data_IF_006833643213
#
_entry.id   IF_006833643213
#
_cell.length_a   1.000
_cell.length_b   1.000
_cell.length_c   1.000
_cell.angle_alpha   90.00
_cell.angle_beta   90.00
_cell.angle_gamma   90.00
#
_symmetry.space_group_name_H-M   'P 1'
#
loop_
_entity.id
_entity.type
_entity.pdbx_description
1 polymer ?
#
# COMPACT_ATOMS: atom_id res chain seq x y z
N UNK A 1 -27.81 -51.44 21.28
CA UNK A 1 -26.61 -51.49 22.81
C UNK A 1 -26.24 -50.26 23.23
N UNK A 2 -26.10 -50.19 24.47
CA UNK A 2 -26.24 -48.78 25.41
C UNK A 2 -24.73 -48.34 25.16
N UNK A 3 -23.76 -49.36 24.54
CA UNK A 3 -22.42 -48.89 24.33
C UNK A 3 -22.17 -48.30 23.05
N UNK A 4 -23.07 -48.72 22.10
CA UNK A 4 -23.22 -47.44 20.94
C UNK A 4 -24.20 -46.07 21.03
N UNK A 5 -24.71 -46.27 21.50
CA UNK A 5 -25.02 -44.96 22.09
C UNK A 5 -24.47 -44.42 22.97
N UNK A 6 -23.45 -44.64 23.73
CA UNK A 6 -22.42 -43.71 24.57
C UNK A 6 -21.49 -43.38 23.69
N UNK A 7 -20.75 -44.13 22.88
CA UNK A 7 -20.17 -44.23 21.48
C UNK A 7 -20.66 -42.72 21.08
N UNK A 8 -21.54 -42.45 20.14
CA UNK A 8 -22.89 -41.77 19.72
C UNK A 8 -22.75 -40.22 20.08
N UNK A 9 -23.21 -40.46 21.56
CA UNK A 9 -22.69 -39.28 22.32
C UNK A 9 -21.50 -38.74 22.47
N UNK A 10 -20.38 -39.22 23.07
CA UNK A 10 -18.83 -38.98 22.63
C UNK A 10 -18.30 -38.29 21.43
N UNK A 11 -19.18 -39.06 20.27
CA UNK A 11 -18.86 -38.18 19.08
C UNK A 11 -19.29 -36.88 18.86
N UNK A 12 -20.51 -36.46 19.32
CA UNK A 12 -21.64 -36.04 18.81
C UNK A 12 -20.82 -34.74 19.57
N UNK A 13 -20.36 -35.01 20.57
CA UNK A 13 -20.11 -33.93 21.99
C UNK A 13 -18.41 -33.11 21.43
N UNK A 14 -17.84 -34.12 20.73
CA UNK A 14 -16.44 -33.90 20.48
C UNK A 14 -16.59 -33.00 18.72
N UNK A 15 -17.34 -33.36 18.52
CA UNK A 15 -17.76 -32.83 16.92
C UNK A 15 -18.64 -31.50 17.13
N UNK A 16 -19.16 -31.57 18.10
CA UNK A 16 -20.03 -30.22 18.29
C UNK A 16 -18.99 -29.12 18.70
N UNK A 17 -17.78 -29.54 19.98
CA UNK A 17 -16.54 -28.72 20.27
C UNK A 17 -16.16 -28.21 19.48
N UNK A 18 -15.69 -28.92 18.00
CA UNK A 18 -14.61 -28.78 16.91
C UNK A 18 -15.45 -27.66 15.98
N UNK A 19 -16.86 -27.78 15.91
CA UNK A 19 -17.38 -27.23 15.35
C UNK A 19 -17.59 -25.86 15.73
N UNK A 20 -17.13 -25.42 17.04
CA UNK A 20 -17.71 -24.68 17.96
C UNK A 20 -16.68 -23.58 17.67
N UNK A 21 -15.38 -24.74 18.03
CA UNK A 21 -13.89 -23.84 17.75
C UNK A 21 -13.51 -23.29 16.49
N UNK A 22 -14.03 -23.70 15.57
CA UNK A 22 -13.81 -23.72 14.16
C UNK A 22 -14.24 -22.58 14.10
N UNK A 23 -15.68 -22.20 14.70
CA UNK A 23 -16.42 -21.01 13.93
C UNK A 23 -15.66 -19.76 15.22
N UNK A 24 -15.56 -19.71 16.41
CA UNK A 24 -15.02 -18.87 16.86
C UNK A 24 -13.94 -18.64 16.65
N UNK A 25 -12.49 -19.64 16.34
CA UNK A 25 -11.64 -19.30 15.27
C UNK A 25 -11.92 -18.44 13.89
N UNK A 26 -13.03 -18.71 12.97
CA UNK A 26 -13.39 -18.30 12.01
C UNK A 26 -14.35 -16.61 12.21
N UNK A 27 -14.23 -16.27 13.48
CA UNK A 27 -14.95 -15.46 13.88
C UNK A 27 -13.75 -14.13 14.06
N UNK A 28 -12.92 -14.86 15.05
CA UNK A 28 -11.55 -13.73 14.93
C UNK A 28 -10.42 -14.01 14.32
N UNK A 29 -10.43 -14.52 13.12
CA UNK A 29 -10.24 -14.83 12.11
C UNK A 29 -10.76 -13.29 10.85
N UNK A 30 -12.24 -13.39 10.77
CA UNK A 30 -12.61 -12.30 10.28
C UNK A 30 -12.25 -10.63 11.30
N UNK A 31 -12.57 -10.83 12.20
CA UNK A 31 -12.70 -9.43 12.94
C UNK A 31 -11.24 -8.71 12.83
N UNK A 32 -10.13 -10.13 13.09
CA UNK A 32 -8.79 -9.26 12.62
C UNK A 32 -8.74 -8.85 11.53
N UNK A 33 -9.22 -9.26 10.16
CA UNK A 33 -9.21 -8.75 9.24
C UNK A 33 -9.86 -7.68 9.05
N UNK A 34 -10.73 -7.22 9.49
CA UNK A 34 -11.42 -6.36 9.19
C UNK A 34 -10.90 -4.84 9.88
N UNK A 35 -10.88 -5.24 11.35
CA UNK A 35 -9.84 -4.38 11.68
C UNK A 35 -8.84 -3.97 10.64
N UNK A 36 -7.76 -4.52 9.97
CA UNK A 36 -6.61 -4.28 9.56
C UNK A 36 -7.26 -3.99 8.40
N UNK A 37 -8.08 -4.32 7.59
CA UNK A 37 -8.46 -3.89 6.49
C UNK A 37 -8.73 -2.25 6.58
N UNK A 38 -9.26 -1.85 7.54
CA UNK A 38 -9.60 -0.38 7.67
C UNK A 38 -8.33 0.74 7.90
N UNK A 39 -7.25 -0.26 8.68
CA UNK A 39 -5.83 0.29 8.47
C UNK A 39 -5.12 0.71 7.44
N UNK A 40 -5.73 -0.24 6.48
CA UNK A 40 -4.79 -0.19 4.77
C UNK A 40 -5.50 0.23 3.95
N UNK A 41 -6.86 0.20 3.95
CA UNK A 41 -8.00 0.75 2.65
C UNK A 41 -8.89 2.08 2.64
N UNK A 42 -7.68 3.29 2.52
CA UNK A 42 -8.68 4.57 2.83
C UNK A 42 -9.29 4.72 1.90
N UNK A 43 -10.58 5.26 1.74
CA UNK A 43 -11.09 6.05 0.82
C UNK A 43 -10.43 7.57 0.29
N UNK A 44 -10.77 7.39 -1.02
CA UNK A 44 -9.76 8.31 -2.05
C UNK A 44 -10.75 9.40 -1.90
N UNK A 45 -9.71 10.79 -1.17
CA UNK A 45 -10.28 11.91 -1.65
C UNK A 45 -10.78 12.08 -2.80
N UNK A 46 -11.90 13.26 -2.96
CA UNK A 46 -11.74 14.21 -4.44
C UNK A 46 -10.63 14.69 -4.18
N UNK A 47 -10.13 14.89 -5.79
CA UNK A 47 -8.65 15.83 -6.01
C UNK A 47 -9.73 16.60 -7.45
N UNK A 48 -9.84 18.05 -6.99
CA UNK A 48 -10.44 18.74 -8.43
C UNK A 48 -9.47 18.81 -9.64
N UNK A 49 -9.91 18.34 -10.59
CA UNK A 49 -9.16 18.18 -11.79
C UNK A 49 -8.19 16.99 -12.13
N UNK A 50 -8.18 16.20 -11.33
CA UNK A 50 -7.52 14.66 -11.48
C UNK A 50 -8.69 13.75 -10.75
N UNK A 51 -8.62 12.44 -11.24
CA UNK A 51 -9.10 11.29 -11.15
C UNK A 51 -8.32 10.73 -10.25
N UNK A 52 -8.72 10.15 -8.55
CA UNK A 52 -7.68 9.06 -8.26
C UNK A 52 -8.37 7.66 -8.23
N UNK A 53 -7.48 6.17 -8.09
CA UNK A 53 -7.78 5.15 -8.70
C UNK A 53 -6.69 4.29 -7.76
N UNK A 54 -7.41 3.54 -6.85
CA UNK A 54 -6.46 2.45 -6.32
C UNK A 54 -7.09 1.13 -6.65
N UNK A 55 -6.50 0.00 -6.13
CA UNK A 55 -6.42 -1.35 -6.59
C UNK A 55 -5.76 -2.17 -5.74
N UNK A 56 -5.58 -2.87 -4.70
CA UNK A 56 -5.16 -3.74 -4.06
C UNK A 56 -5.83 -5.07 -3.89
N UNK A 57 -5.14 -6.19 -3.63
CA UNK A 57 -5.61 -7.41 -3.54
C UNK A 57 -4.44 -7.88 -2.84
N UNK A 58 -4.74 -8.14 -1.59
CA UNK A 58 -3.59 -8.92 -0.55
C UNK A 58 -4.02 -10.51 -1.13
N UNK A 59 -2.29 -10.48 -0.59
CA UNK A 59 -1.60 -12.08 -0.86
C UNK A 59 -1.34 -12.63 0.59
N UNK A 60 -2.34 -14.19 0.80
CA UNK A 60 -2.70 -14.42 2.09
C UNK A 60 -3.96 -15.76 1.94
N UNK A 61 -4.11 -16.31 2.39
CA UNK A 61 -5.23 -17.20 2.98
C UNK A 61 -5.54 -16.64 4.69
N UNK A 62 -6.58 -16.10 5.02
CA UNK A 62 -6.73 -15.89 7.06
C UNK A 62 -6.34 -14.86 7.50
N UNK A 63 -5.20 -15.09 7.86
CA UNK A 63 -4.88 -13.72 9.06
C UNK A 63 -4.01 -13.18 8.86
N UNK A 64 -3.55 -13.54 7.13
CA UNK A 64 -2.20 -12.76 6.79
C UNK A 64 -2.33 -11.71 5.78
N UNK A 65 -2.06 -10.55 6.01
CA UNK A 65 -2.51 -9.76 5.08
C UNK A 65 -0.86 -8.86 5.33
N UNK A 66 -0.87 -8.42 3.68
CA UNK A 66 0.33 -8.17 3.11
C UNK A 66 0.48 -7.07 4.11
N UNK A 67 1.98 -6.37 3.93
CA UNK A 67 3.25 -5.32 4.38
C UNK A 67 2.48 -3.98 3.44
N UNK A 68 1.98 -4.43 1.60
CA UNK A 68 1.68 -3.20 0.97
C UNK A 68 0.60 -2.35 1.58
N UNK A 69 0.50 -0.83 0.91
CA UNK A 69 -0.19 0.21 1.78
C UNK A 69 -0.79 0.80 0.89
N UNK A 70 -1.56 1.84 0.67
CA UNK A 70 -1.44 3.22 0.19
C UNK A 70 -2.29 4.16 0.93
N UNK A 71 -1.89 5.38 0.98
CA UNK A 71 -2.50 6.37 1.77
C UNK A 71 -2.74 7.52 0.45
N UNK A 72 -4.03 8.10 -0.10
CA UNK A 72 -4.33 9.53 0.08
C UNK A 72 -5.20 10.58 0.67
N UNK A 73 -4.64 11.79 0.99
CA UNK A 73 -6.01 12.43 1.92
C UNK A 73 -4.65 13.71 1.49
N UNK A 74 -6.35 15.00 1.68
CA UNK A 74 -5.74 16.33 1.96
C UNK A 74 -5.11 16.99 2.94
N UNK A 75 -4.38 17.70 2.65
CA UNK A 75 -3.31 18.26 3.66
C UNK A 75 -3.78 20.09 4.12
N UNK A 76 -4.57 20.61 3.10
CA UNK A 76 -5.34 22.00 3.04
C UNK A 76 -4.52 22.43 1.67
N UNK A 77 -4.85 23.92 1.71
CA UNK A 77 -4.81 24.62 0.69
C UNK A 77 -4.23 24.33 -0.72
N UNK A 78 -5.09 23.62 -1.17
CA UNK A 78 -5.35 23.19 -2.84
C UNK A 78 -4.01 21.97 -2.96
N UNK A 79 -3.91 21.53 -1.62
CA UNK A 79 -2.59 20.45 -1.65
C UNK A 79 -3.04 19.33 -1.09
N UNK A 80 -2.86 17.80 -1.83
CA UNK A 80 -2.71 16.58 -1.64
C UNK A 80 -1.45 15.80 -1.24
N UNK A 81 -1.97 14.73 -0.35
CA UNK A 81 -0.57 13.64 -0.38
C UNK A 81 -0.97 12.32 -0.43
N UNK A 82 -0.29 11.84 -1.06
CA UNK A 82 0.03 10.08 -1.35
C UNK A 82 1.26 9.30 -1.05
N UNK A 83 0.75 8.38 -0.72
CA UNK A 83 1.81 7.49 -0.45
C UNK A 83 1.39 5.79 -1.03
N UNK A 84 2.46 5.32 -1.06
CA UNK A 84 2.10 4.09 -1.58
C UNK A 84 3.96 2.98 -0.97
N UNK A 85 3.62 1.77 0.02
CA UNK A 85 4.61 1.58 0.08
C UNK A 85 4.48 0.09 0.88
N UNK A 86 5.43 -0.47 1.16
CA UNK A 86 5.35 -1.93 1.76
C UNK A 86 5.75 -2.31 2.86
N UNK A 87 5.52 -3.10 4.06
CA UNK A 87 6.21 -3.30 5.15
C UNK A 87 6.82 -4.38 4.81
N UNK A 88 8.25 -4.53 5.20
CA UNK A 88 8.77 -6.38 5.52
C UNK A 88 8.10 -6.98 6.85
N UNK A 89 7.42 -7.92 5.72
CA UNK A 89 7.07 -8.71 7.35
C UNK A 89 5.44 -8.77 6.55
N UNK A 90 4.53 -9.70 7.61
CA UNK A 90 2.73 -9.90 7.79
C UNK A 90 2.41 -9.68 8.79
N UNK A 91 0.70 -9.63 8.26
CA UNK A 91 0.17 -10.01 9.71
C UNK A 91 -0.16 -8.86 11.16
N UNK A 92 -0.17 -9.13 11.89
CA UNK A 92 -0.22 -8.23 13.04
C UNK A 92 0.40 -6.79 13.30
N UNK A 93 2.38 -7.37 12.93
CA UNK A 93 3.04 -6.67 13.15
C UNK A 93 3.39 -5.80 11.84
N UNK A 94 2.98 -6.40 11.11
CA UNK A 94 2.77 -5.53 9.74
C UNK A 94 1.71 -4.35 9.56
N UNK A 95 0.82 -4.56 10.12
CA UNK A 95 -0.40 -3.62 10.14
C UNK A 95 0.16 -2.61 11.37
N UNK A 96 0.42 -2.91 12.64
CA UNK A 96 0.83 -2.01 13.51
C UNK A 96 1.63 -1.05 12.59
N UNK A 97 3.06 -1.30 12.35
CA UNK A 97 4.21 -0.63 11.10
C UNK A 97 3.60 0.49 10.48
N UNK A 98 2.51 -0.07 9.72
CA UNK A 98 1.69 0.55 8.30
C UNK A 98 0.99 1.34 8.86
N UNK A 99 0.12 1.55 10.28
CA UNK A 99 -0.76 2.22 11.24
C UNK A 99 0.46 2.95 11.44
N UNK A 100 2.10 3.53 12.03
CA UNK A 100 3.05 4.13 12.68
C UNK A 100 3.40 4.48 11.41
N UNK A 101 3.27 4.07 9.98
CA UNK A 101 3.80 4.75 9.02
C UNK A 101 2.78 5.57 8.48
N UNK A 102 1.80 5.60 7.83
CA UNK A 102 0.65 6.34 7.68
C UNK A 102 0.37 7.46 8.58
N UNK A 103 0.41 7.07 9.91
CA UNK A 103 -0.08 8.33 10.69
C UNK A 103 0.97 9.21 10.88
N UNK A 104 2.23 8.99 11.55
CA UNK A 104 3.47 9.95 11.21
C UNK A 104 3.24 10.56 10.11
N UNK A 105 3.14 9.92 8.67
CA UNK A 105 3.40 11.03 7.78
C UNK A 105 1.97 11.72 7.61
N UNK A 106 1.24 11.11 7.79
CA UNK A 106 0.10 12.35 7.64
C UNK A 106 -0.12 13.59 8.19
N UNK A 107 0.54 13.48 9.70
CA UNK A 107 0.86 14.30 10.80
C UNK A 107 2.19 15.10 10.68
N UNK A 108 3.41 14.59 10.01
CA UNK A 108 4.29 15.03 9.61
C UNK A 108 3.87 16.09 8.21
N UNK A 109 3.33 15.54 7.38
CA UNK A 109 2.64 16.47 6.01
C UNK A 109 2.20 17.88 6.52
N UNK A 110 1.39 17.70 7.13
CA UNK A 110 0.30 18.87 7.77
C UNK A 110 1.49 19.84 8.34
N UNK A 111 2.72 19.71 8.78
CA UNK A 111 3.85 20.79 9.23
C UNK A 111 4.90 21.12 8.65
N UNK A 112 5.28 19.99 7.91
CA UNK A 112 6.67 20.10 6.84
C UNK A 112 6.03 20.21 5.23
N UNK A 113 6.40 21.00 4.26
CA UNK A 113 6.29 20.98 3.01
C UNK A 113 7.73 21.20 1.99
N UNK A 114 7.94 19.40 2.52
CA UNK A 114 8.98 18.93 1.63
C UNK A 114 8.84 17.25 1.82
N UNK A 115 8.36 16.58 0.77
CA UNK A 115 8.58 14.90 0.75
C UNK A 115 9.56 14.06 1.40
N UNK A 116 10.82 14.66 1.56
CA UNK A 116 11.99 14.28 2.00
C UNK A 116 11.86 14.21 3.60
N UNK A 117 11.96 15.19 3.98
CA UNK A 117 11.39 15.68 5.60
C UNK A 117 10.25 14.81 6.12
N UNK A 118 9.30 14.29 5.31
CA UNK A 118 8.48 13.51 5.64
C UNK A 118 8.68 12.12 5.67
N UNK A 119 9.66 11.86 4.74
CA UNK A 119 10.29 10.23 5.02
C UNK A 119 11.18 10.10 6.37
N UNK A 120 12.09 11.39 6.35
CA UNK A 120 12.62 11.45 7.59
C UNK A 120 12.06 11.26 9.15
N UNK A 121 11.21 11.93 8.85
CA UNK A 121 10.11 12.28 10.13
C UNK A 121 9.56 10.22 10.35
N UNK A 122 9.04 10.22 9.34
CA UNK A 122 8.95 8.45 9.45
C UNK A 122 9.52 7.70 9.29
N UNK A 123 11.22 7.75 9.04
CA UNK A 123 12.30 7.06 9.38
C UNK A 123 12.55 7.26 11.24
N UNK A 124 12.31 8.11 11.18
CA UNK A 124 12.72 8.37 12.96
C UNK A 124 11.89 7.95 13.48
N UNK A 125 10.52 8.00 13.65
CA UNK A 125 9.43 6.83 14.20
C UNK A 125 9.58 5.25 14.16
N UNK A 126 10.17 5.04 13.18
CA UNK A 126 10.63 3.72 12.70
C UNK A 126 11.43 3.35 13.43
N UNK A 127 12.50 3.97 13.54
CA UNK A 127 14.00 3.69 14.81
C UNK A 127 13.19 4.10 16.14
N UNK A 128 12.69 4.76 16.25
CA UNK A 128 12.63 5.06 17.91
C UNK A 128 10.99 4.31 18.20
N UNK A 129 10.16 3.05 17.32
CA UNK A 129 9.46 2.20 17.70
C UNK A 129 9.96 0.97 18.68
N UNK A 130 9.18 0.54 19.66
CA UNK A 130 9.79 -0.47 20.43
C UNK A 130 10.20 -1.98 19.82
N UNK A 131 11.71 -2.67 20.18
CA UNK A 131 11.27 -3.75 19.72
C UNK A 131 10.05 -5.06 19.07
N UNK A 132 9.12 -4.22 20.31
CA UNK A 132 8.04 -5.64 20.64
C UNK A 132 7.00 -5.21 19.26
N UNK A 133 7.37 -4.00 18.89
CA UNK A 133 6.58 -3.38 17.63
C UNK A 133 6.71 -3.61 16.54
N UNK A 134 7.92 -4.42 16.04
CA UNK A 134 8.55 -5.31 14.85
C UNK A 134 9.98 -4.78 14.78
N UNK A 135 10.49 -5.08 13.54
CA UNK A 135 11.98 -5.11 13.38
C UNK A 135 12.21 -4.73 11.79
N UNK A 136 11.36 -4.39 11.13
CA UNK A 136 11.23 -4.71 10.15
C UNK A 136 11.66 -3.07 9.25
N UNK A 137 12.49 -2.99 8.10
CA UNK A 137 11.98 -1.77 7.44
C UNK A 137 10.94 -1.54 6.10
N UNK A 138 10.82 -0.41 6.04
CA UNK A 138 9.72 0.07 4.88
C UNK A 138 10.15 0.27 3.67
N UNK A 139 9.42 0.09 2.67
CA UNK A 139 9.99 0.83 1.26
C UNK A 139 8.70 1.76 1.00
N UNK A 140 9.37 2.87 1.29
CA UNK A 140 8.19 4.31 0.32
C UNK A 140 8.02 4.90 -0.29
N UNK A 141 7.29 4.76 -1.47
CA UNK A 141 6.62 6.48 -2.20
C UNK A 141 6.11 7.20 -1.33
N UNK A 142 6.28 8.04 -1.00
CA UNK A 142 5.42 9.50 -0.29
C UNK A 142 5.84 10.68 -1.45
N UNK A 143 4.58 11.39 -1.69
CA UNK A 143 4.52 12.76 -2.72
C UNK A 143 3.52 13.63 -2.60
N UNK A 144 3.70 14.73 -2.85
CA UNK A 144 2.78 16.20 -2.79
C UNK A 144 2.43 16.16 -3.83
N UNK A 145 0.81 16.68 -3.81
CA UNK A 145 0.91 17.15 -5.17
C UNK A 145 0.14 18.39 -5.15
N UNK A 146 0.17 19.47 -5.84
CA UNK A 146 0.06 20.78 -5.78
C UNK A 146 -0.49 21.17 -7.51
N UNK A 147 -1.47 22.20 -6.80
CA UNK A 147 -2.11 22.73 -8.37
C UNK A 147 -0.82 23.96 -8.65
N UNK A 148 0.02 24.20 -10.05
CA UNK A 148 0.52 25.51 -10.15
C UNK A 148 0.53 25.56 -10.99
N UNK A 149 -0.13 27.05 -11.78
CA UNK A 149 -0.35 27.61 -12.91
C UNK A 149 -1.29 26.93 -13.64
N UNK A 150 -2.41 26.15 -13.23
CA UNK A 150 -3.28 25.18 -13.59
C UNK A 150 -2.78 24.09 -14.03
N UNK A 151 -1.76 23.37 -13.87
CA UNK A 151 -1.34 21.93 -14.09
C UNK A 151 -0.98 21.35 -12.70
N UNK A 152 -1.27 19.45 -12.81
CA UNK A 152 -0.91 19.65 -11.34
C UNK A 152 0.52 19.01 -11.21
N UNK A 153 1.05 19.30 -10.18
CA UNK A 153 2.69 19.29 -9.93
C UNK A 153 3.07 18.16 -8.99
N UNK A 154 3.71 17.11 -9.13
CA UNK A 154 4.17 16.05 -7.80
C UNK A 154 5.86 16.24 -7.23
N UNK A 155 5.42 16.60 -6.53
CA UNK A 155 6.70 16.49 -5.50
C UNK A 155 7.27 15.20 -4.69
N UNK A 156 7.99 14.74 -4.84
CA UNK A 156 8.37 12.94 -3.82
C UNK A 156 9.59 12.89 -3.76
N UNK A 157 9.06 11.54 -2.74
CA UNK A 157 10.55 10.83 -3.00
C UNK A 157 10.15 9.40 -2.46
N UNK A 158 11.23 9.06 -3.16
CA UNK A 158 11.21 7.15 -3.25
C UNK A 158 12.34 6.84 -2.37
N UNK A 159 11.70 6.01 -1.72
CA UNK A 159 12.78 5.14 -0.16
C UNK A 159 12.37 3.63 -0.57
N UNK A 160 13.51 3.24 -1.29
CA UNK A 160 13.92 1.66 -1.57
C UNK A 160 12.55 1.11 -2.30
N UNK A 161 11.48 1.68 -2.43
CA UNK A 161 9.88 0.96 -3.06
C UNK A 161 10.40 1.09 -4.56
N UNK A 162 9.47 0.50 -5.74
CA UNK A 162 9.06 0.57 -7.04
C UNK A 162 8.82 1.97 -7.35
N UNK A 163 10.05 2.45 -8.68
CA UNK A 163 9.33 3.64 -8.67
C UNK A 163 8.14 3.89 -9.51
N UNK A 164 7.89 5.43 -9.48
CA UNK A 164 7.01 5.52 -10.10
C UNK A 164 6.42 6.06 -11.86
N UNK A 165 5.32 5.53 -12.21
CA UNK A 165 5.34 5.56 -13.47
C UNK A 165 4.65 7.36 -14.08
N UNK A 166 5.40 7.96 -14.62
CA UNK A 166 4.34 8.84 -15.48
C UNK A 166 3.60 8.41 -17.42
N UNK A 167 2.24 8.14 -17.27
CA UNK A 167 1.83 7.56 -18.27
C UNK A 167 1.62 8.73 -18.76
N UNK A 168 1.56 8.90 -20.72
CA UNK A 168 1.34 10.05 -21.06
C UNK A 168 0.12 10.04 -21.81
N UNK A 169 -0.28 11.01 -22.06
CA UNK A 169 -1.49 11.29 -23.14
C UNK A 169 -1.37 10.71 -24.60
N UNK A 170 0.15 10.77 -24.62
CA UNK A 170 0.09 10.44 -26.75
C UNK A 170 1.12 8.66 -26.03
N UNK A 171 0.14 8.41 -25.04
CA UNK A 171 0.90 7.04 -25.01
C UNK A 171 1.95 6.37 -24.28
N UNK A 172 3.00 7.57 -24.48
CA UNK A 172 4.41 7.08 -24.22
C UNK A 172 4.52 6.74 -22.27
N UNK A 173 5.24 5.95 -22.05
CA UNK A 173 5.68 5.69 -20.29
C UNK A 173 6.91 6.39 -20.01
N UNK A 174 6.83 6.87 -18.72
CA UNK A 174 8.38 6.99 -18.27
C UNK A 174 8.25 6.60 -16.64
N UNK A 175 9.73 5.63 -16.39
CA UNK A 175 9.88 5.76 -14.88
C UNK A 175 10.84 6.58 -14.60
N UNK A 176 9.83 7.09 -13.10
CA UNK A 176 10.21 8.40 -12.44
C UNK A 176 11.39 7.84 -11.35
N UNK A 177 12.71 6.81 -11.97
CA UNK A 177 13.84 6.69 -11.59
C UNK A 177 14.37 7.52 -10.29
N UNK A 178 14.03 7.92 -9.42
CA UNK A 178 14.66 8.73 -8.47
C UNK A 178 15.40 8.19 -7.09
N UNK A 179 16.96 7.90 -6.95
CA UNK A 179 17.44 7.02 -6.13
C UNK A 179 17.33 7.23 -4.45
N UNK A 180 16.42 6.11 -3.47
CA UNK A 180 16.89 6.40 -2.09
C UNK A 180 16.87 5.46 -1.38
N UNK A 181 16.97 5.12 -0.19
CA UNK A 181 16.93 3.84 0.64
C UNK A 181 15.88 3.67 1.32
N UNK A 182 15.52 2.82 1.45
CA UNK A 182 14.62 2.19 2.39
C UNK A 182 14.70 2.78 4.12
N UNK A 183 13.22 2.87 4.50
CA UNK A 183 13.58 3.85 6.02
C UNK A 183 13.20 2.39 6.88
N UNK A 184 13.78 2.81 8.27
CA UNK A 184 13.77 1.91 9.17
C UNK A 184 15.18 1.24 9.38
N UNK A 185 16.37 1.43 8.92
CA UNK A 185 17.65 1.02 9.19
C UNK A 185 18.43 1.55 9.17
N UNK A 186 18.56 2.95 9.17
CA UNK A 186 19.66 3.71 9.37
C UNK A 186 19.00 5.35 9.85
N UNK A 187 20.17 5.98 11.07
CA UNK A 187 19.51 7.20 11.67
C UNK A 187 19.23 8.51 10.09
N UNK A 188 20.39 7.78 9.14
CA UNK A 188 20.44 9.22 8.29
C UNK A 188 20.13 8.34 6.82
N UNK A 189 18.92 8.29 6.23
CA UNK A 189 18.35 7.63 4.86
C UNK A 189 19.05 8.67 3.76
N UNK A 190 20.02 8.16 2.61
CA UNK A 190 20.03 8.95 1.69
C UNK A 190 18.83 9.04 1.10
N UNK A 191 18.01 10.02 0.77
CA UNK A 191 16.97 10.29 -0.19
C UNK A 191 16.98 11.77 -0.75
N UNK A 192 16.44 11.27 -2.14
CA UNK A 192 16.68 12.28 -3.03
C UNK A 192 15.36 12.81 -3.56
N UNK A 193 14.72 14.19 -3.88
CA UNK A 193 13.67 14.87 -3.92
C UNK A 193 13.41 14.28 -5.89
N UNK A 194 12.06 14.16 -5.77
CA UNK A 194 11.52 13.56 -7.79
C UNK A 194 10.68 14.90 -7.47
N UNK A 195 10.54 15.63 -9.14
CA UNK A 195 9.27 16.22 -9.46
C UNK A 195 8.63 15.79 -10.69
N UNK A 196 7.34 15.76 -11.05
CA UNK A 196 6.93 15.42 -12.01
C UNK A 196 5.34 16.47 -12.14
N UNK A 197 5.69 16.59 -13.62
CA UNK A 197 4.45 17.81 -13.94
C UNK A 197 3.47 16.96 -14.86
N UNK A 198 2.10 16.49 -13.91
CA UNK A 198 0.95 16.42 -14.81
C UNK A 198 0.44 17.12 -15.60
N UNK A 199 0.03 17.07 -17.35
CA UNK A 199 -0.35 17.86 -18.37
C UNK A 199 -2.22 17.29 -18.14
N UNK A 200 -2.60 17.56 -18.95
CA UNK A 200 -4.25 17.12 -19.07
C UNK A 200 -3.67 15.38 -19.93
N UNK A 201 -4.70 14.71 -19.29
CA UNK A 201 -4.49 13.17 -19.88
C UNK A 201 -3.09 12.95 -19.51
N UNK A 202 -2.30 13.17 -18.82
CA UNK A 202 -1.27 12.45 -18.05
C UNK A 202 -1.58 11.75 -16.89
N UNK A 203 -1.25 10.53 -16.33
CA UNK A 203 -1.40 10.08 -15.52
C UNK A 203 -0.09 9.51 -14.41
N UNK A 204 -0.29 9.57 -13.37
CA UNK A 204 0.60 9.14 -12.61
C UNK A 204 0.55 7.77 -11.55
N UNK A 205 1.26 6.56 -12.18
CA UNK A 205 1.19 5.30 -11.37
C UNK A 205 2.16 4.82 -10.83
N UNK A 206 1.58 4.23 -9.83
CA UNK A 206 2.69 4.16 -8.55
C UNK A 206 1.83 2.34 -8.41
N UNK A 207 2.73 1.66 -7.83
CA UNK A 207 2.26 0.10 -7.57
C UNK A 207 3.74 -0.40 -6.51
N UNK A 208 3.30 -1.44 -5.95
CA UNK A 208 3.87 -2.23 -5.29
C UNK A 208 5.04 -3.37 -5.73
N UNK A 209 5.93 -3.90 -4.94
CA UNK A 209 6.60 -4.99 -6.19
C UNK A 209 5.98 -6.25 -6.43
N UNK A 210 4.88 -6.53 -5.79
CA UNK A 210 3.66 -7.74 -6.52
C UNK A 210 3.67 -8.00 -7.68
N UNK A 211 3.50 -6.71 -8.56
CA UNK A 211 3.02 -6.29 -9.68
C UNK A 211 4.26 -6.46 -10.42
N UNK A 212 5.56 -6.04 -10.23
CA UNK A 212 6.77 -6.17 -10.57
C UNK A 212 7.29 -7.67 -10.53
N UNK A 213 6.73 -8.32 -9.02
CA UNK A 213 7.75 -9.54 -8.99
C UNK A 213 6.67 -10.52 -9.83
N UNK A 214 5.84 -9.94 -10.45
CA UNK A 214 4.91 -11.07 -11.36
C UNK A 214 5.70 -11.97 -11.80
N UNK A 215 5.48 -13.21 -11.89
CA UNK A 215 6.19 -14.08 -12.91
C UNK A 215 5.44 -14.64 -14.46
N UNK A 216 5.76 -14.69 -15.40
CA UNK A 216 5.28 -15.49 -16.19
C UNK A 216 5.06 -16.67 -16.43
N UNK A 217 3.96 -17.23 -17.32
CA UNK A 217 4.70 -19.17 -17.28
C UNK A 217 6.08 -19.68 -17.23
N UNK A 218 7.08 -18.69 -18.33
CA UNK A 218 8.47 -19.41 -18.22
C UNK A 218 9.29 -18.32 -17.19
N UNK A 219 8.65 -17.99 -15.90
CA UNK A 219 9.17 -17.41 -15.04
C UNK A 219 9.89 -16.23 -14.95
N UNK A 220 9.73 -15.66 -16.01
CA UNK A 220 10.06 -14.19 -16.37
C UNK A 220 9.34 -13.01 -15.61
N UNK A 221 10.19 -12.47 -14.60
CA UNK A 221 9.67 -11.08 -14.10
C UNK A 221 8.85 -10.42 -14.93
N UNK A 222 7.93 -9.40 -14.73
CA UNK A 222 7.23 -8.72 -15.32
C UNK A 222 7.57 -7.17 -15.61
N UNK A 223 8.63 -6.87 -14.20
CA UNK A 223 9.61 -5.81 -13.83
C UNK A 223 8.87 -4.33 -14.77
N UNK A 224 9.44 -3.37 -13.93
CA UNK A 224 9.63 -2.06 -14.57
C UNK A 224 9.36 -1.63 -15.93
N UNK A 225 9.87 -2.35 -16.54
CA UNK A 225 9.66 -2.23 -18.33
C UNK A 225 8.37 -3.07 -18.65
N UNK A 226 8.77 -4.14 -18.34
CA UNK A 226 6.80 -4.82 -18.54
C UNK A 226 5.52 -3.96 -18.13
N UNK A 227 6.01 -3.15 -17.08
CA UNK A 227 4.81 -2.78 -16.79
C UNK A 227 4.62 -1.50 -17.03
N UNK A 228 5.91 -0.73 -17.82
CA UNK A 228 5.88 0.62 -18.79
C UNK A 228 4.94 -0.31 -20.32
N UNK A 229 5.37 -0.96 -20.74
CA UNK A 229 5.04 -1.51 -21.75
C UNK A 229 3.40 -1.80 -21.51
N UNK A 230 3.02 -2.30 -20.59
CA UNK A 230 1.54 -2.73 -20.50
C UNK A 230 0.88 -1.46 -20.33
N UNK A 231 1.43 -0.33 -19.41
CA UNK A 231 0.50 0.73 -19.64
C UNK A 231 0.48 1.98 -21.13
N UNK A 232 1.44 1.60 -21.98
CA UNK A 232 1.77 2.16 -23.24
C UNK A 232 0.55 0.85 -24.40
N UNK A 233 0.16 -0.43 -23.98
CA UNK A 233 -0.54 -0.68 -25.00
C UNK A 233 -2.15 -0.15 -24.17
N UNK A 234 -2.44 0.51 -23.10
CA UNK A 234 -3.39 0.71 -22.75
C UNK A 234 -3.79 2.10 -23.52
N UNK A 235 -5.16 2.43 -23.75
CA UNK A 235 -5.46 3.63 -24.33
C UNK A 235 -5.37 4.62 -22.94
N UNK A 236 -5.17 5.58 -23.14
CA UNK A 236 -5.14 6.71 -21.99
C UNK A 236 -6.21 7.14 -21.41
N UNK A 237 -7.10 6.82 -20.37
CA UNK A 237 -8.12 6.70 -20.23
C UNK A 237 -8.67 7.55 -18.34
N UNK A 238 -9.31 8.43 -18.24
CA UNK A 238 -9.65 8.71 -17.08
C UNK A 238 -9.93 7.59 -16.51
N UNK A 239 -9.58 7.54 -14.97
CA UNK A 239 -9.45 6.28 -14.31
C UNK A 239 -10.57 6.45 -13.54
N UNK A 240 -11.65 5.67 -14.03
CA UNK A 240 -13.07 5.63 -12.94
C UNK A 240 -12.24 4.26 -12.17
N UNK A 241 -12.84 4.49 -10.81
CA UNK A 241 -12.13 3.51 -9.63
C UNK A 241 -13.11 2.30 -10.11
N UNK A 242 -12.68 1.53 -10.10
CA UNK A 242 -14.10 0.27 -9.85
C UNK A 242 -13.32 -0.43 -8.29
N UNK A 243 -14.35 -0.55 -7.52
CA UNK A 243 -13.90 -1.52 -6.76
C UNK A 243 -14.23 -2.60 -7.10
N UNK A 244 -12.80 -3.76 -6.79
CA UNK A 244 -13.40 -5.67 -7.18
C UNK A 244 -15.26 -6.14 -7.16
N UNK A 245 -15.12 -6.42 -8.00
CA UNK A 245 -16.46 -7.58 -8.19
C UNK A 245 -15.69 -8.46 -7.04
N UNK A 246 -17.20 -8.58 -6.01
CA UNK A 246 -17.47 -9.55 -5.24
C UNK A 246 -17.21 -10.79 -5.81
N UNK A 247 -16.04 -11.64 -4.95
CA UNK A 247 -15.33 -12.96 -5.54
C UNK A 247 -15.63 -13.68 -4.39
#
# INVERSE_FOLDING_TARGET
DGRTVALAEELARRAAASARNARQYAQRVRLARDLQAGLLLPELPSLPGATLAAFYEPAGEGLEIGGDFYDVFERGDDRWAFMVGDVCGRGALAATTTGLVRHTARAAARLLNDPVAVARAVNAALLERSPHQGTGFVTLVYGELARTGGLLTADFVRAGHTPPLRHRADGTTEILDVPGMLLGVTPDPVLRPGRVVLRPGDSLVTVTDGITEARSAAGVLFDERGLAAALAACEPRPTTARAAPDR
#
